data_IF_858708787540
#
_entry.id   IF_858708787540
#
_cell.length_a   1.000
_cell.length_b   1.000
_cell.length_c   1.000
_cell.angle_alpha   90.00
_cell.angle_beta   90.00
_cell.angle_gamma   90.00
#
_symmetry.space_group_name_H-M   'P 1'
#
loop_
_entity.id
_entity.type
_entity.pdbx_description
1 polymer ?
#
# COMPACT_ATOMS: atom_id res chain seq x y z
N UNK A 1 -23.54 -7.25 -9.98
CA UNK A 1 -23.83 -6.08 -9.88
C UNK A 1 -22.77 -5.51 -11.09
N UNK A 2 -22.81 -4.51 -11.88
CA UNK A 2 -22.22 -3.71 -12.91
C UNK A 2 -21.66 -2.26 -12.06
N UNK A 3 -20.43 -1.94 -12.08
CA UNK A 3 -19.60 -1.10 -11.26
C UNK A 3 -18.67 -0.67 -12.24
N UNK A 4 -18.99 0.93 -12.75
CA UNK A 4 -17.26 1.58 -13.48
C UNK A 4 -15.69 1.83 -12.22
N UNK A 5 -15.17 1.34 -12.08
CA UNK A 5 -14.48 1.83 -11.70
C UNK A 5 -13.54 3.11 -11.79
N UNK A 6 -13.15 3.56 -10.60
CA UNK A 6 -13.16 5.36 -10.43
C UNK A 6 -11.52 5.01 -9.86
N UNK A 7 -10.72 4.16 -9.51
CA UNK A 7 -9.53 3.72 -9.35
C UNK A 7 -9.05 2.21 -10.23
N UNK A 8 -7.94 2.19 -10.19
CA UNK A 8 -7.15 0.77 -10.57
C UNK A 8 -7.40 0.23 -9.46
N UNK A 9 -8.35 -0.87 -9.37
CA UNK A 9 -8.64 -1.78 -8.12
C UNK A 9 -8.13 -3.39 -8.71
N UNK A 10 -7.00 -4.01 -8.15
CA UNK A 10 -6.44 -5.18 -8.29
C UNK A 10 -7.19 -6.39 -8.07
N UNK A 11 -7.27 -6.73 -9.73
CA UNK A 11 -7.98 -8.62 -9.58
C UNK A 11 -9.56 -8.03 -10.01
N UNK A 12 -9.63 -6.80 -10.66
CA UNK A 12 -10.91 -6.11 -11.17
C UNK A 12 -10.54 -5.72 -12.42
N UNK A 13 -9.68 -4.40 -12.35
CA UNK A 13 -9.82 -3.94 -13.44
C UNK A 13 -8.79 -2.46 -13.44
N UNK A 14 -8.62 -1.44 -14.83
CA UNK A 14 -8.26 -0.13 -14.87
C UNK A 14 -9.14 0.73 -14.26
N UNK A 15 -8.75 2.19 -14.15
CA UNK A 15 -9.31 3.18 -14.00
C UNK A 15 -10.94 3.41 -15.22
N UNK A 16 -12.26 3.58 -15.02
CA UNK A 16 -13.23 3.98 -16.24
C UNK A 16 -13.78 1.93 -16.71
N UNK A 17 -12.88 1.53 -16.08
CA UNK A 17 -13.45 0.05 -16.49
C UNK A 17 -14.91 -0.74 -16.02
N UNK A 18 -15.67 -0.98 -16.87
CA UNK A 18 -17.08 -1.79 -16.60
C UNK A 18 -16.82 -2.74 -16.16
N UNK A 19 -16.92 -2.96 -14.49
CA UNK A 19 -17.15 -4.56 -14.13
C UNK A 19 -18.21 -4.98 -13.87
N UNK A 20 -18.17 -6.39 -13.69
CA UNK A 20 -19.40 -7.26 -13.12
C UNK A 20 -18.53 -8.08 -11.65
N UNK A 21 -19.30 -7.17 -10.29
CA UNK A 21 -18.90 -7.79 -9.09
C UNK A 21 -20.18 -8.65 -8.50
N UNK A 22 -19.88 -9.10 -7.16
CA UNK A 22 -21.18 -10.13 -6.47
C UNK A 22 -21.82 -8.59 -5.39
N UNK A 23 -22.91 -8.36 -5.57
CA UNK A 23 -23.56 -7.68 -4.84
C UNK A 23 -23.04 -6.96 -3.48
N UNK A 24 -23.15 -7.91 -2.83
CA UNK A 24 -22.09 -7.78 -1.54
C UNK A 24 -20.56 -7.06 -1.41
N UNK A 25 -19.96 -7.26 -2.28
CA UNK A 25 -18.53 -6.67 -2.53
C UNK A 25 -18.84 -5.91 -2.74
N UNK A 26 -19.66 -5.30 -4.13
CA UNK A 26 -19.73 -3.99 -4.58
C UNK A 26 -20.61 -2.80 -3.37
N UNK A 27 -21.59 -3.30 -3.30
CA UNK A 27 -21.97 -2.68 -1.88
C UNK A 27 -21.23 -2.07 -0.55
N UNK A 28 -20.80 -3.39 -0.32
CA UNK A 28 -19.85 -3.31 1.38
C UNK A 28 -18.27 -2.88 1.23
N UNK A 29 -17.86 -2.81 -0.21
CA UNK A 29 -16.27 -2.38 -0.35
C UNK A 29 -16.20 -1.70 -1.33
N UNK A 30 -16.71 -1.86 -2.26
CA UNK A 30 -16.27 -0.35 -3.72
C UNK A 30 -17.22 0.61 -3.20
N UNK A 31 -18.49 0.79 -3.67
CA UNK A 31 -19.32 1.87 -3.12
C UNK A 31 -18.91 2.72 -2.05
N UNK A 32 -18.43 1.99 -0.69
CA UNK A 32 -18.19 2.83 0.36
C UNK A 32 -16.96 2.90 0.41
N UNK A 33 -16.12 2.52 -0.52
CA UNK A 33 -14.29 3.12 0.05
C UNK A 33 -14.23 4.03 -1.15
N UNK A 34 -15.19 4.72 -2.13
CA UNK A 34 -15.55 5.32 -3.33
C UNK A 34 -14.31 4.80 -4.13
N UNK A 35 -14.03 3.72 -4.34
CA UNK A 35 -13.37 3.11 -5.71
C UNK A 35 -14.36 2.72 -6.72
N UNK A 36 -15.26 2.50 -6.70
CA UNK A 36 -16.33 2.63 -7.92
C UNK A 36 -17.41 3.11 -7.60
N UNK A 37 -18.62 3.02 -9.06
CA UNK A 37 -19.87 3.71 -8.90
C UNK A 37 -20.76 2.77 -9.74
N UNK A 38 -21.79 2.77 -9.19
CA UNK A 38 -22.63 1.90 -9.73
C UNK A 38 -23.03 2.31 -11.44
N UNK A 39 -23.02 1.35 -12.30
CA UNK A 39 -22.95 1.71 -13.89
C UNK A 39 -24.28 1.95 -14.50
N UNK A 40 -25.18 2.73 -13.90
CA UNK A 40 -26.07 3.31 -14.27
C UNK A 40 -25.70 4.57 -15.86
N UNK A 41 -26.88 4.89 -16.43
CA UNK A 41 -26.70 6.04 -17.47
C UNK A 41 -26.27 7.04 -17.25
N UNK A 42 -26.96 7.70 -15.76
CA UNK A 42 -26.16 8.38 -14.96
C UNK A 42 -24.97 8.96 -14.41
N UNK A 43 -24.27 7.84 -13.77
CA UNK A 43 -22.96 7.67 -13.72
C UNK A 43 -22.44 7.59 -14.44
N UNK A 44 -22.57 7.39 -15.60
CA UNK A 44 -21.52 6.74 -16.59
C UNK A 44 -21.40 7.98 -17.14
N UNK A 45 -22.31 9.20 -17.41
CA UNK A 45 -22.11 10.65 -18.18
C UNK A 45 -21.87 11.04 -17.08
N UNK A 46 -21.76 11.15 -16.03
CA UNK A 46 -20.68 11.94 -14.77
C UNK A 46 -19.27 11.40 -14.53
N UNK A 47 -19.64 10.06 -14.91
CA UNK A 47 -17.53 9.86 -14.96
C UNK A 47 -17.49 10.30 -16.46
N UNK A 48 -17.47 10.07 -17.35
CA UNK A 48 -17.00 10.20 -19.12
C UNK A 48 -16.71 12.08 -18.73
N UNK A 49 -17.72 13.05 -17.91
CA UNK A 49 -16.94 14.20 -17.82
C UNK A 49 -16.07 14.57 -16.95
N UNK A 50 -15.69 13.69 -15.81
CA UNK A 50 -15.21 13.67 -14.91
C UNK A 50 -13.69 12.49 -14.89
N UNK A 51 -13.63 12.08 -16.40
CA UNK A 51 -12.72 10.99 -16.54
C UNK A 51 -11.12 11.95 -16.74
N UNK A 52 -10.99 12.70 -17.27
CA UNK A 52 -10.02 13.72 -17.42
C UNK A 52 -9.18 14.19 -15.75
N UNK A 53 -9.66 14.76 -15.16
CA UNK A 53 -9.83 14.66 -13.36
C UNK A 53 -9.15 13.33 -12.65
N UNK A 54 -10.31 12.24 -12.89
CA UNK A 54 -10.13 11.09 -12.30
C UNK A 54 -8.73 10.57 -13.16
N UNK A 55 -8.50 10.22 -14.02
CA UNK A 55 -7.16 10.04 -14.67
C UNK A 55 -5.85 11.05 -14.45
N UNK A 56 -6.08 12.03 -14.00
CA UNK A 56 -5.13 13.06 -13.85
C UNK A 56 -4.88 13.10 -12.17
N UNK A 57 -5.79 12.74 -11.73
CA UNK A 57 -5.30 11.83 -9.77
C UNK A 57 -4.61 10.77 -10.10
N UNK A 58 -5.47 9.96 -10.44
CA UNK A 58 -4.27 8.67 -10.56
C UNK A 58 -2.95 8.73 -10.95
N UNK A 59 -2.88 9.04 -12.22
CA UNK A 59 -1.35 9.45 -12.71
C UNK A 59 -0.46 10.28 -11.37
N UNK A 60 -0.98 11.16 -10.83
CA UNK A 60 -0.16 11.93 -9.51
C UNK A 60 0.00 10.61 -8.12
N UNK A 61 -1.06 10.03 -8.08
CA UNK A 61 -0.97 9.33 -7.36
C UNK A 61 0.04 8.01 -7.39
N UNK A 62 -0.07 7.35 -8.84
CA UNK A 62 0.79 6.57 -8.73
C UNK A 62 2.52 7.43 -9.22
N UNK A 63 2.70 8.43 -9.90
CA UNK A 63 3.86 9.17 -9.44
C UNK A 63 4.83 9.25 -8.52
N UNK A 64 3.86 9.87 -7.02
CA UNK A 64 4.35 10.41 -6.01
C UNK A 64 4.59 8.94 -5.40
N UNK A 65 4.10 7.69 -5.46
CA UNK A 65 4.25 5.96 -4.85
C UNK A 65 5.47 6.33 -5.72
N UNK A 66 5.60 5.93 -6.98
CA UNK A 66 6.82 5.73 -7.81
C UNK A 66 8.41 6.59 -7.45
N UNK A 67 8.26 8.07 -6.74
CA UNK A 67 9.05 8.76 -5.82
C UNK A 67 9.46 8.42 -4.69
N UNK A 68 8.50 8.28 -4.02
CA UNK A 68 8.92 7.45 -2.84
C UNK A 68 9.55 6.08 -2.54
N UNK A 69 8.85 5.05 -3.83
CA UNK A 69 9.62 3.50 -4.13
C UNK A 69 10.92 4.17 -4.67
N UNK A 70 11.13 4.50 -5.31
CA UNK A 70 12.78 5.19 -5.40
C UNK A 70 13.55 5.87 -4.31
N UNK A 71 13.14 6.57 -3.49
CA UNK A 71 13.50 6.73 -2.34
C UNK A 71 13.90 5.72 -1.08
N UNK A 72 13.02 4.72 -1.19
CA UNK A 72 12.83 3.65 -0.44
C UNK A 72 13.67 2.48 -0.64
N UNK A 73 14.45 2.17 -2.15
CA UNK A 73 14.94 1.23 -2.53
C UNK A 73 16.31 1.27 -2.41
N UNK A 74 16.78 2.63 -1.73
CA UNK A 74 18.19 2.84 -1.88
C UNK A 74 18.38 2.88 -0.35
N UNK A 75 17.09 3.59 0.66
CA UNK A 75 17.33 3.03 1.96
C UNK A 75 17.45 1.85 2.46
N UNK A 76 18.08 2.18 3.80
CA UNK A 76 18.35 1.13 4.75
C UNK A 76 17.69 1.35 6.21
N UNK A 77 17.31 0.65 6.77
CA UNK A 77 16.67 1.44 8.08
C UNK A 77 17.30 0.23 9.39
N UNK A 78 17.62 0.68 9.93
CA UNK A 78 18.14 0.19 11.33
C UNK A 78 17.26 0.21 12.51
N UNK A 79 16.85 -0.50 13.25
CA UNK A 79 15.92 -0.72 14.46
C UNK A 79 16.48 -1.51 15.39
N UNK A 80 16.99 -0.74 16.78
CA UNK A 80 17.50 -1.25 17.82
C UNK A 80 16.40 -1.65 18.48
N UNK A 81 16.29 -2.86 18.78
CA UNK A 81 15.88 -3.89 19.92
C UNK A 81 16.06 -4.48 21.07
N UNK A 82 15.50 -4.74 21.76
CA UNK A 82 16.27 -5.76 23.18
C UNK A 82 16.21 -7.09 22.42
N UNK A 83 17.24 -7.44 22.89
CA UNK A 83 17.07 -9.22 21.97
C UNK A 83 17.93 -10.19 23.25
N UNK A 84 17.74 -11.58 23.54
CA UNK A 84 18.54 -12.30 24.31
C UNK A 84 19.98 -12.65 23.99
N UNK A 85 20.64 -13.33 24.85
CA UNK A 85 21.96 -13.88 24.07
C UNK A 85 22.03 -14.85 22.89
N UNK A 86 20.89 -15.10 22.45
CA UNK A 86 21.07 -15.89 20.75
C UNK A 86 20.48 -14.92 19.89
N UNK A 87 20.43 -14.04 20.03
CA UNK A 87 19.47 -13.10 19.24
C UNK A 87 18.20 -12.98 18.87
N UNK A 88 17.72 -13.42 19.70
CA UNK A 88 16.39 -13.46 19.84
C UNK A 88 15.40 -12.55 20.26
N UNK A 89 14.46 -11.16 20.37
CA UNK A 89 14.16 -10.58 20.77
C UNK A 89 13.00 -10.72 21.70
N UNK A 90 12.97 -9.75 22.86
CA UNK A 90 12.16 -10.24 23.98
C UNK A 90 10.46 -9.54 23.61
N UNK A 91 10.31 -8.89 22.53
CA UNK A 91 9.33 -8.40 22.15
C UNK A 91 9.45 -9.07 20.06
N UNK A 92 8.58 -8.29 19.61
CA UNK A 92 8.79 -8.54 17.83
C UNK A 92 8.55 -6.77 17.68
N UNK A 93 9.50 -6.92 16.27
CA UNK A 93 8.86 -6.08 15.37
C UNK A 93 7.96 -6.42 14.22
N UNK A 94 7.06 -5.12 14.48
CA UNK A 94 5.79 -5.41 13.68
C UNK A 94 5.83 -4.68 12.76
N UNK A 95 4.52 -4.15 11.71
CA UNK A 95 4.23 -3.12 10.50
C UNK A 95 4.73 -1.93 10.89
N UNK A 96 3.63 -1.66 12.46
CA UNK A 96 3.83 -0.12 12.71
C UNK A 96 5.30 0.20 12.99
N UNK A 97 6.01 -0.70 13.57
CA UNK A 97 7.38 -0.13 14.07
C UNK A 97 8.38 0.30 13.21
N UNK A 98 8.14 -0.61 11.93
CA UNK A 98 8.95 -0.67 10.49
C UNK A 98 8.27 0.94 9.96
N UNK A 99 7.14 1.03 9.77
CA UNK A 99 6.96 2.12 9.40
C UNK A 99 6.98 3.64 10.20
N UNK A 100 6.83 3.71 11.61
CA UNK A 100 7.73 4.70 12.60
C UNK A 100 9.29 4.87 11.94
N UNK A 101 9.49 3.76 11.81
CA UNK A 101 11.00 3.79 11.42
C UNK A 101 11.30 4.72 10.00
N UNK A 102 10.82 3.91 9.22
CA UNK A 102 10.74 4.73 8.01
C UNK A 102 10.38 6.15 7.94
N UNK A 103 9.37 6.68 8.42
CA UNK A 103 8.94 7.96 8.86
C UNK A 103 10.35 8.81 9.20
N UNK A 104 10.79 8.11 10.41
CA UNK A 104 12.19 8.95 10.97
C UNK A 104 12.49 9.17 10.36
N UNK A 105 12.83 8.10 9.17
CA UNK A 105 14.29 8.28 8.13
C UNK A 105 14.26 9.36 6.89
N UNK A 106 12.58 9.84 6.86
CA UNK A 106 12.37 10.92 6.29
C UNK A 106 11.46 10.64 4.83
N UNK A 107 10.78 8.88 4.64
CA UNK A 107 9.66 9.05 4.20
C UNK A 107 8.82 8.76 4.89
N UNK A 108 7.57 9.36 4.53
CA UNK A 108 6.15 8.77 5.15
C UNK A 108 5.75 7.58 4.39
N UNK A 109 5.34 6.88 5.71
CA UNK A 109 5.14 5.32 4.95
C UNK A 109 3.99 4.83 6.13
N UNK A 110 2.84 4.41 6.05
CA UNK A 110 1.60 3.94 6.89
C UNK A 110 1.94 2.15 6.79
N UNK A 111 1.61 1.73 8.45
CA UNK A 111 1.82 0.55 8.73
C UNK A 111 1.29 -0.70 7.79
N UNK A 112 0.29 0.28 6.93
CA UNK A 112 -0.76 -0.50 6.04
C UNK A 112 0.08 -1.24 5.11
N UNK A 113 0.71 0.47 4.56
CA UNK A 113 1.66 -0.26 3.37
C UNK A 113 2.51 -1.37 3.09
N UNK A 114 2.93 -1.37 4.75
CA UNK A 114 4.20 -2.37 4.71
C UNK A 114 4.04 -3.98 4.69
N UNK A 115 4.40 -4.76 4.26
CA UNK A 115 4.35 -5.88 4.03
C UNK A 115 4.98 -6.84 4.60
N UNK A 116 5.10 -7.90 5.53
CA UNK A 116 5.96 -8.82 6.39
C UNK A 116 5.42 -9.83 5.63
N UNK A 117 5.89 -10.72 4.95
CA UNK A 117 6.17 -12.01 4.25
C UNK A 117 6.21 -12.72 5.37
N UNK A 118 6.73 -12.83 6.44
CA UNK A 118 7.19 -13.72 7.40
C UNK A 118 6.69 -13.76 8.57
N UNK A 119 5.76 -12.89 8.83
CA UNK A 119 4.94 -12.02 10.23
C UNK A 119 5.71 -11.43 10.57
N UNK A 120 6.00 -10.91 11.57
CA UNK A 120 6.55 -10.23 12.88
C UNK A 120 7.99 -10.65 12.87
N UNK A 121 9.10 -10.25 13.28
CA UNK A 121 10.46 -9.98 13.49
C UNK A 121 10.45 -10.91 14.73
N UNK A 122 11.19 -11.31 14.64
CA UNK A 122 11.34 -11.73 16.25
C UNK A 122 13.03 -12.16 16.70
N UNK A 123 13.67 -12.15 15.45
CA UNK A 123 15.29 -12.36 15.77
C UNK A 123 16.14 -11.08 15.29
N UNK A 124 17.21 -10.96 15.86
CA UNK A 124 18.07 -10.07 14.88
C UNK A 124 18.80 -10.08 13.09
N UNK A 125 19.46 -9.33 13.05
CA UNK A 125 19.79 -9.58 11.25
C UNK A 125 19.15 -8.51 10.39
N UNK A 126 19.20 -8.81 9.11
CA UNK A 126 19.35 -8.26 7.86
C UNK A 126 17.40 -9.10 7.12
N UNK A 127 16.66 -8.39 7.03
CA UNK A 127 15.31 -8.52 6.68
C UNK A 127 14.95 -7.78 5.28
N UNK A 128 14.12 -7.84 4.30
CA UNK A 128 14.03 -7.62 3.51
C UNK A 128 12.59 -7.30 3.29
N UNK A 129 11.64 -5.71 3.40
CA UNK A 129 10.24 -5.67 3.82
C UNK A 129 9.82 -5.00 2.46
N UNK A 130 8.80 -5.58 2.20
CA UNK A 130 8.17 -5.08 0.70
C UNK A 130 6.89 -3.98 1.55
N UNK A 131 7.24 -2.77 0.75
CA UNK A 131 6.23 -1.72 1.14
C UNK A 131 5.15 -1.29 0.19
N UNK A 132 4.21 -1.97 0.14
CA UNK A 132 3.04 -1.41 -0.94
C UNK A 132 2.65 -0.04 -1.12
N UNK A 133 3.13 1.25 -1.81
CA UNK A 133 2.82 2.08 -1.82
C UNK A 133 1.64 2.37 -2.93
N UNK A 134 1.00 2.08 -4.08
CA UNK A 134 0.30 2.19 -4.90
C UNK A 134 0.00 0.22 -5.79
N UNK A 135 -1.03 0.22 -5.81
CA UNK A 135 -1.68 -1.22 -6.53
C UNK A 135 -0.15 -1.65 -8.15
N UNK A 136 0.38 -0.44 -8.46
CA UNK A 136 1.21 -0.67 -9.56
C UNK A 136 2.47 -0.90 -8.97
N UNK A 137 2.63 0.21 -7.81
CA UNK A 137 4.11 0.43 -7.27
C UNK A 137 4.41 0.18 -5.76
N UNK A 138 5.18 -0.85 -6.10
CA UNK A 138 6.05 -2.02 -4.58
C UNK A 138 7.43 -1.13 -4.38
N UNK A 139 7.75 -1.16 -3.29
CA UNK A 139 9.20 -0.93 -3.08
C UNK A 139 9.96 -1.80 -1.93
N UNK A 140 11.00 -2.69 -2.14
CA UNK A 140 11.68 -2.98 -0.71
C UNK A 140 12.96 -2.59 -0.21
N UNK A 141 12.68 -2.61 1.21
CA UNK A 141 13.57 -1.80 1.82
C UNK A 141 14.40 -2.74 2.89
N UNK A 142 15.45 -2.52 2.66
CA UNK A 142 16.23 -3.19 3.75
C UNK A 142 16.60 -2.89 4.89
N UNK A 143 16.08 -3.73 6.22
CA UNK A 143 15.44 -3.73 7.15
C UNK A 143 17.03 -4.35 8.15
N UNK A 144 17.50 -3.52 9.38
CA UNK A 144 18.41 -4.37 9.57
C UNK A 144 18.13 -3.87 11.41
N UNK A 145 18.11 -5.49 12.11
CA UNK A 145 18.01 -5.43 13.22
C UNK A 145 18.97 -5.55 14.13
N UNK A 146 19.53 -4.81 15.24
CA UNK A 146 20.84 -4.86 16.30
C UNK A 146 20.21 -5.31 17.72
N UNK A 147 20.73 -5.57 18.29
CA UNK A 147 20.50 -5.89 19.42
C UNK A 147 21.05 -4.84 20.28
N UNK A 148 20.27 -3.93 21.33
CA UNK A 148 20.37 -2.66 22.13
C UNK A 148 20.45 -3.04 23.38
#
# INVERSE_FOLDING_TARGET
>A
MEVILLEKVANLGNLGDKVNVKSGYGRNYLLPQRKATAATAANIAEFEARRAELEKAAAEKKASAETRAAQLAELEVTITATAGDEGKLFGSIGTADIADALTASGVEVAKSEVRLPNGTIRQTGEYDVAVHLHTDVEATVKLIVVAG
#
